data_IF_603980625764
#
_entry.id   IF_603980625764
#
_cell.length_a   1.000
_cell.length_b   1.000
_cell.length_c   1.000
_cell.angle_alpha   90.00
_cell.angle_beta   90.00
_cell.angle_gamma   90.00
#
_symmetry.space_group_name_H-M   'P 1'
#
loop_
_entity.id
_entity.type
_entity.pdbx_description
1 polymer ?
#
# COMPACT_ATOMS: atom_id res chain seq x y z
N UNK A 1 24.77 9.62 8.10
CA UNK A 1 23.16 9.26 7.53
C UNK A 1 23.24 8.99 6.24
N UNK A 2 22.56 8.07 5.19
CA UNK A 2 22.44 7.52 4.07
C UNK A 2 21.55 8.04 3.51
N UNK A 3 21.43 8.78 2.47
CA UNK A 3 20.28 8.80 1.81
C UNK A 3 19.79 8.42 0.22
N UNK A 4 18.87 7.75 0.07
CA UNK A 4 18.73 7.47 -1.11
C UNK A 4 17.62 7.70 -2.43
N UNK A 5 18.37 7.75 -3.69
CA UNK A 5 17.16 8.50 -4.66
C UNK A 5 16.89 7.32 -5.34
N UNK A 6 15.57 7.40 -5.66
CA UNK A 6 15.02 5.87 -5.98
C UNK A 6 13.88 7.33 -7.17
N UNK A 7 14.09 7.18 -8.70
CA UNK A 7 13.63 7.97 -9.45
C UNK A 7 11.74 7.43 -9.57
N UNK A 8 11.94 6.14 -9.60
CA UNK A 8 10.76 5.43 -9.74
C UNK A 8 9.55 5.85 -8.39
N UNK A 9 9.71 6.36 -7.64
CA UNK A 9 9.01 7.05 -6.57
C UNK A 9 8.23 7.66 -7.33
N UNK A 10 8.55 9.18 -8.17
CA UNK A 10 7.68 9.88 -8.44
C UNK A 10 5.85 9.31 -8.86
N UNK A 11 6.57 8.34 -10.35
CA UNK A 11 5.15 7.30 -10.69
C UNK A 11 4.50 6.53 -9.72
N UNK A 12 5.18 6.02 -8.84
CA UNK A 12 4.81 5.19 -7.84
C UNK A 12 3.68 6.13 -6.57
N UNK A 13 4.85 7.41 -6.21
CA UNK A 13 3.13 8.15 -5.90
C UNK A 13 2.10 8.68 -6.83
N UNK A 14 2.19 8.72 -7.97
CA UNK A 14 1.53 9.26 -9.01
C UNK A 14 0.64 8.27 -9.21
N UNK A 15 0.86 6.95 -9.49
CA UNK A 15 -0.13 5.68 -9.22
C UNK A 15 -0.98 5.49 -8.14
N UNK A 16 -0.39 5.76 -6.72
CA UNK A 16 -0.79 5.83 -5.94
C UNK A 16 -1.67 6.87 -5.15
N UNK A 17 -1.78 7.95 -6.14
CA UNK A 17 -2.04 9.24 -5.36
C UNK A 17 -3.61 9.26 -6.72
N UNK A 18 -3.85 8.47 -7.22
CA UNK A 18 -5.12 8.18 -8.33
C UNK A 18 -6.50 8.31 -7.45
N UNK A 19 -7.27 8.71 -7.38
CA UNK A 19 -8.63 9.04 -6.40
C UNK A 19 -9.22 7.66 -6.72
N UNK A 20 -9.26 7.57 -7.93
CA UNK A 20 -9.91 5.72 -7.87
C UNK A 20 -9.19 4.52 -7.67
N UNK A 21 -7.93 4.60 -7.52
CA UNK A 21 -7.26 3.72 -6.84
C UNK A 21 -7.44 3.80 -5.16
N UNK A 22 -7.60 4.91 -4.87
CA UNK A 22 -7.58 5.10 -2.94
C UNK A 22 -8.91 4.55 -2.70
N UNK A 23 -10.04 5.17 -3.80
CA UNK A 23 -11.54 4.49 -3.57
C UNK A 23 -11.84 3.10 -3.55
N UNK A 24 -11.36 2.67 -4.81
CA UNK A 24 -11.37 0.74 -4.62
C UNK A 24 -10.23 0.58 -3.29
N UNK A 25 -8.99 0.86 -3.30
CA UNK A 25 -8.26 0.39 -1.88
C UNK A 25 -8.99 0.16 -0.93
N UNK A 26 -9.62 1.58 -0.65
CA UNK A 26 -10.75 1.44 0.60
C UNK A 26 -12.34 0.42 0.88
N UNK A 27 -12.42 0.14 -0.48
CA UNK A 27 -13.81 -1.00 -0.42
C UNK A 27 -13.02 -1.99 -0.45
N UNK A 28 -12.02 -2.36 -1.40
CA UNK A 28 -11.23 -3.50 -0.74
C UNK A 28 -11.38 -3.68 0.74
N UNK A 29 -10.44 -2.61 1.56
CA UNK A 29 -9.87 -3.19 2.78
C UNK A 29 -11.38 -3.48 3.90
N UNK A 30 -12.75 -2.90 3.28
CA UNK A 30 -13.87 -2.73 3.83
C UNK A 30 -14.45 -3.95 3.45
N UNK A 31 -14.59 -4.87 2.16
CA UNK A 31 -15.11 -6.02 2.26
C UNK A 31 -14.04 -7.12 2.31
N UNK A 32 -12.94 -7.18 2.63
CA UNK A 32 -12.02 -7.98 3.49
C UNK A 32 -12.47 -8.19 4.76
N UNK A 33 -12.75 -6.81 5.46
CA UNK A 33 -13.10 -6.93 7.32
C UNK A 33 -14.27 -7.56 6.96
N UNK A 34 -15.63 -7.21 6.29
CA UNK A 34 -17.08 -7.99 6.15
C UNK A 34 -16.74 -9.57 5.79
N UNK A 35 -16.15 -9.66 5.21
CA UNK A 35 -15.66 -11.24 4.82
C UNK A 35 -15.22 -11.85 6.10
N UNK A 36 -14.51 -11.56 6.52
CA UNK A 36 -13.73 -11.97 7.89
C UNK A 36 -14.61 -11.90 9.45
N UNK A 37 -15.47 -10.88 9.04
CA UNK A 37 -16.71 -10.80 10.35
C UNK A 37 -17.88 -11.99 9.85
N UNK A 38 -17.93 -12.57 8.39
CA UNK A 38 -19.15 -13.17 8.38
C UNK A 38 -18.74 -14.52 7.87
N UNK A 39 -17.74 -15.01 7.27
CA UNK A 39 -17.27 -16.29 6.87
C UNK A 39 -17.55 -17.61 8.04
N UNK A 40 -18.29 -17.00 8.95
CA UNK A 40 -18.44 -18.44 10.05
C UNK A 40 -20.23 -18.63 9.71
N UNK A 41 -20.88 -17.64 8.88
CA UNK A 41 -22.02 -18.11 8.75
C UNK A 41 -22.77 -19.04 8.06
N UNK A 42 -23.29 -19.94 7.94
CA UNK A 42 -23.60 -21.06 7.16
C UNK A 42 -25.08 -20.72 6.77
N UNK A 43 -25.80 -20.40 6.78
CA UNK A 43 -27.27 -20.10 6.06
C UNK A 43 -26.63 -20.26 4.39
N UNK A 44 -28.27 -20.48 3.90
CA UNK A 44 -27.37 -20.45 2.39
C UNK A 44 -27.69 -19.22 1.67
N UNK A 45 -28.61 -18.55 2.34
CA UNK A 45 -27.92 -17.22 1.95
C UNK A 45 -26.89 -16.14 2.07
N UNK A 46 -26.27 -16.72 3.31
CA UNK A 46 -24.90 -15.85 3.91
C UNK A 46 -23.72 -16.47 2.65
N UNK A 47 -24.18 -17.68 2.19
CA UNK A 47 -23.01 -18.25 1.44
C UNK A 47 -22.92 -17.90 0.31
N UNK A 48 -24.13 -17.39 -0.42
CA UNK A 48 -24.50 -17.08 -1.73
C UNK A 48 -23.89 -14.91 -1.54
N UNK A 49 -24.24 -14.72 -0.14
CA UNK A 49 -23.82 -13.49 -0.54
C UNK A 49 -22.21 -13.33 -0.48
N UNK A 50 -21.63 -14.10 0.35
CA UNK A 50 -20.27 -13.98 0.75
C UNK A 50 -19.23 -14.48 -0.58
N UNK A 51 -20.00 -15.54 -1.53
CA UNK A 51 -19.72 -15.61 -2.70
C UNK A 51 -19.26 -14.60 -3.64
N UNK A 52 -20.59 -13.79 -3.82
CA UNK A 52 -20.48 -12.58 -4.66
C UNK A 52 -19.55 -11.76 -3.93
N UNK A 53 -19.05 -11.29 -2.53
CA UNK A 53 -18.09 -10.64 -1.78
C UNK A 53 -16.64 -11.33 -2.16
N UNK A 54 -16.45 -12.81 -2.49
CA UNK A 54 -15.30 -13.12 -2.96
C UNK A 54 -15.12 -12.60 -4.52
N UNK A 55 -16.11 -12.44 -5.33
CA UNK A 55 -15.70 -11.93 -6.76
C UNK A 55 -15.88 -10.82 -6.70
N UNK A 56 -16.37 -9.67 -5.97
CA UNK A 56 -15.88 -8.53 -6.25
C UNK A 56 -14.47 -8.26 -5.58
N UNK A 57 -14.25 -8.67 -4.26
CA UNK A 57 -12.46 -9.03 -4.16
C UNK A 57 -11.75 -9.08 -5.16
N UNK A 58 -12.11 -10.56 -6.07
CA UNK A 58 -11.16 -10.72 -6.54
C UNK A 58 -10.70 -10.03 -7.82
N UNK A 59 -12.10 -9.02 -8.04
CA UNK A 59 -12.25 -7.97 -8.90
C UNK A 59 -11.68 -6.78 -8.86
N UNK A 60 -11.65 -6.33 -7.74
CA UNK A 60 -10.80 -4.96 -7.16
C UNK A 60 -9.62 -5.09 -6.91
N UNK A 61 -9.56 -6.42 -6.86
CA UNK A 61 -7.65 -6.59 -6.53
C UNK A 61 -7.13 -6.78 -8.05
N UNK A 62 -7.62 -7.36 -8.92
CA UNK A 62 -7.37 -6.92 -10.57
C UNK A 62 -7.28 -6.02 -10.93
N UNK A 63 -8.39 -5.22 -10.55
CA UNK A 63 -7.96 -3.80 -11.02
C UNK A 63 -7.28 -2.69 -10.47
N UNK A 64 -7.01 -2.91 -9.33
CA UNK A 64 -6.41 -2.08 -8.79
C UNK A 64 -4.24 -2.69 -8.81
N UNK A 65 -3.92 -3.88 -9.48
CA UNK A 65 -2.77 -3.91 -10.06
C UNK A 65 -2.38 -3.55 -11.37
N UNK A 66 -3.44 -3.27 -12.40
CA UNK A 66 -3.40 -2.08 -13.49
C UNK A 66 -2.51 -0.78 -13.25
N UNK A 67 -2.90 -0.22 -11.87
CA UNK A 67 -2.03 1.09 -11.91
C UNK A 67 -0.74 1.16 -11.88
N UNK A 68 -0.31 0.13 -11.49
CA UNK A 68 1.16 -0.09 -11.11
C UNK A 68 2.04 -0.98 -12.46
N UNK A 69 3.00 -0.80 -12.37
CA UNK A 69 3.88 -2.22 -13.96
C UNK A 69 3.10 -3.05 -13.39
N UNK A 70 2.76 -3.24 -15.30
CA UNK A 70 1.54 -4.51 -15.64
C UNK A 70 2.39 -6.29 -15.77
N UNK A 71 3.75 -6.28 -15.19
CA UNK A 71 4.46 -7.44 -15.02
C UNK A 71 4.98 -7.53 -13.68
N UNK A 72 5.37 -6.73 -13.15
CA UNK A 72 6.24 -6.68 -11.76
C UNK A 72 5.54 -6.42 -10.13
N UNK A 73 4.11 -4.84 -10.54
CA UNK A 73 3.26 -4.44 -9.76
C UNK A 73 4.01 -3.56 -9.38
N UNK A 74 4.23 -2.63 -8.07
CA UNK A 74 4.62 -1.84 -7.45
C UNK A 74 5.93 -2.17 -7.04
N UNK A 75 7.21 -1.17 -7.32
CA UNK A 75 8.34 -1.43 -6.67
C UNK A 75 8.54 -1.62 -5.05
N UNK A 76 7.82 -1.17 -4.51
CA UNK A 76 7.57 -0.81 -3.02
C UNK A 76 6.70 -2.00 -2.28
N UNK A 77 6.14 -3.02 -3.15
CA UNK A 77 5.14 -3.33 -2.59
C UNK A 77 4.64 -4.90 -3.20
N UNK A 78 4.66 -5.86 -2.15
CA UNK A 78 4.11 -7.18 -3.01
C UNK A 78 3.11 -7.69 -2.19
N UNK A 79 1.82 -7.79 -3.04
CA UNK A 79 0.48 -8.05 -2.33
C UNK A 79 0.80 -7.08 -1.38
N UNK A 80 0.07 -7.36 -0.08
CA UNK A 80 0.38 -6.76 1.12
C UNK A 80 1.31 -6.45 1.97
N UNK A 81 2.57 -7.01 1.87
CA UNK A 81 3.73 -6.87 2.37
C UNK A 81 4.37 -5.88 1.66
N UNK A 82 5.69 -5.06 2.46
CA UNK A 82 6.87 -4.78 1.96
C UNK A 82 7.32 -5.40 0.88
N UNK A 83 7.48 -4.94 -0.50
CA UNK A 83 8.59 -5.65 -1.18
C UNK A 83 10.11 -6.48 -0.68
N UNK A 84 10.91 -7.03 -1.27
CA UNK A 84 12.23 -6.89 -0.71
C UNK A 84 13.07 -5.67 -0.72
N UNK A 85 13.10 -4.88 -2.22
CA UNK A 85 13.47 -3.56 -2.42
C UNK A 85 13.35 -2.87 -0.84
N UNK A 86 11.87 -3.04 -0.67
CA UNK A 86 11.55 -1.89 0.90
C UNK A 86 11.79 -1.60 1.47
N UNK A 87 12.28 -2.98 2.01
CA UNK A 87 12.72 -3.96 3.51
C UNK A 87 14.40 -3.57 3.19
N UNK A 88 15.01 -3.78 2.15
CA UNK A 88 16.41 -3.22 2.34
C UNK A 88 16.64 -1.11 2.17
N UNK A 89 15.91 -1.07 1.42
CA UNK A 89 15.44 0.91 1.55
C UNK A 89 15.48 0.71 2.93
N UNK A 90 14.66 0.36 3.87
CA UNK A 90 14.38 0.91 4.87
C UNK A 90 15.70 0.74 6.25
N UNK A 91 16.44 -0.19 5.86
CA UNK A 91 18.12 -0.66 6.46
C UNK A 91 18.68 0.26 6.01
N UNK A 92 18.80 0.44 5.27
CA UNK A 92 20.33 0.74 4.36
C UNK A 92 19.94 2.74 4.32
N UNK A 93 18.66 3.04 3.85
CA UNK A 93 18.56 4.55 3.93
C UNK A 93 17.78 5.37 5.52
N UNK A 94 18.07 6.59 6.19
CA UNK A 94 17.83 7.38 6.67
C UNK A 94 16.50 8.25 5.95
N UNK A 95 16.69 8.43 4.38
CA UNK A 95 16.08 9.24 4.22
C UNK A 95 15.33 8.69 2.38
N UNK A 96 14.82 9.03 1.79
CA UNK A 96 14.47 8.73 -0.02
C UNK A 96 13.59 9.25 -0.07
N UNK A 97 14.12 10.00 -1.65
CA UNK A 97 13.18 11.02 -2.58
C UNK A 97 13.25 10.55 -3.84
N UNK A 98 12.46 11.05 -4.41
CA UNK A 98 12.50 10.42 -6.32
C UNK A 98 13.90 11.77 -6.86
N UNK A 99 14.30 12.66 -6.32
CA UNK A 99 15.11 13.47 -6.70
C UNK A 99 15.75 14.38 -5.59
N UNK A 100 17.43 14.36 -5.94
CA UNK A 100 17.73 15.43 -5.15
C UNK A 100 17.70 16.99 -4.99
N UNK A 101 16.96 17.52 -5.58
CA UNK A 101 16.67 18.93 -5.71
C UNK A 101 15.51 19.14 -4.62
N UNK A 102 14.32 17.43 -4.16
CA UNK A 102 13.71 17.69 -3.20
C UNK A 102 14.04 18.81 -2.19
N UNK A 103 14.96 17.93 -1.68
CA UNK A 103 15.82 18.74 -0.61
C UNK A 103 16.07 19.77 -0.40
N UNK A 104 15.57 20.73 -1.70
CA UNK A 104 16.13 22.35 -1.81
C UNK A 104 14.98 23.00 -1.14
N UNK A 105 13.79 22.17 -1.01
CA UNK A 105 12.36 22.80 -0.09
C UNK A 105 12.63 22.57 1.26
N UNK A 106 13.68 22.27 1.82
CA UNK A 106 13.96 22.27 3.16
C UNK A 106 14.70 23.12 3.77
N UNK A 107 14.45 23.57 4.81
CA UNK A 107 15.74 24.51 5.27
C UNK A 107 17.18 24.11 5.80
N UNK A 108 18.36 24.57 5.76
CA UNK A 108 19.69 23.67 5.90
C UNK A 108 19.29 22.80 7.51
N UNK A 109 18.75 23.46 8.60
CA UNK A 109 18.55 23.10 10.05
C UNK A 109 17.25 22.35 10.09
N UNK A 110 16.82 21.98 8.83
CA UNK A 110 15.85 20.79 9.42
C UNK A 110 15.64 19.90 9.87
N UNK A 111 15.31 19.25 10.53
CA UNK A 111 15.36 17.67 11.25
C UNK A 111 13.98 17.30 10.79
N UNK A 112 14.03 15.91 10.13
CA UNK A 112 13.24 14.99 10.03
C UNK A 112 13.07 13.93 11.22
N UNK A 113 11.60 13.45 11.40
CA UNK A 113 11.20 12.88 11.89
C UNK A 113 10.49 11.64 11.86
N UNK A 114 10.79 10.78 11.47
CA UNK A 114 10.16 9.73 11.03
C UNK A 114 9.09 8.84 11.79
N UNK A 115 8.24 8.69 11.00
CA UNK A 115 6.75 7.96 12.23
C UNK A 115 7.15 6.89 12.38
N UNK A 116 6.55 6.62 13.71
CA UNK A 116 6.66 5.20 14.15
C UNK A 116 5.31 4.39 13.60
N UNK A 117 6.04 3.40 13.24
CA UNK A 117 5.30 1.87 12.72
C UNK A 117 4.90 1.46 13.67
N UNK A 118 3.08 1.65 14.03
CA UNK A 118 2.85 0.58 15.28
C UNK A 118 3.01 -1.00 14.91
N UNK A 119 3.25 -1.99 15.81
CA UNK A 119 3.59 -3.18 16.06
C UNK A 119 1.71 -3.99 16.36
N UNK A 120 1.39 -5.20 15.75
CA UNK A 120 0.31 -5.54 15.41
C UNK A 120 -0.53 -5.76 16.93
N UNK A 121 0.46 -5.55 17.76
CA UNK A 121 -0.16 -5.65 19.72
C UNK A 121 0.10 -4.06 19.95
N UNK A 122 0.23 -2.94 19.05
CA UNK A 122 0.08 -1.80 20.10
C UNK A 122 -1.28 -0.99 19.43
N UNK A 123 -2.13 -1.61 18.79
CA UNK A 123 -3.23 -1.77 18.30
C UNK A 123 -4.31 -1.29 19.14
N UNK A 124 -4.46 -0.71 20.14
CA UNK A 124 -6.08 -0.20 20.93
C UNK A 124 -6.86 0.02 20.06
#
# INVERSE_FOLDING_TARGET
>A
MTGAVIPELESELIAANNPDFKINLKRLRMLEKLIQENQHVHTDEAKLLLEKWLDERNALRRGSKCVFNPQFGSIFRSFHNPSYFSQRLGQYATLYTSRVTNLLHFPLDHTFYPKRTALPHESF
#
